data_IF_824153516057
#
_entry.id   IF_824153516057
#
_cell.length_a   1.000
_cell.length_b   1.000
_cell.length_c   1.000
_cell.angle_alpha   90.00
_cell.angle_beta   90.00
_cell.angle_gamma   90.00
#
_symmetry.space_group_name_H-M   'P 1'
#
loop_
_entity.id
_entity.type
_entity.pdbx_description
1 polymer ?
#
# COMPACT_ATOMS: atom_id res chain seq x y z
N UNK A 1 -33.27 13.18 13.55
CA UNK A 1 -31.83 12.88 13.40
C UNK A 1 -31.17 13.22 11.95
N UNK A 2 -30.30 13.36 11.71
CA UNK A 2 -29.59 13.57 10.98
C UNK A 2 -29.24 12.30 10.32
N UNK A 3 -29.05 12.29 9.07
CA UNK A 3 -29.46 11.16 7.94
C UNK A 3 -27.58 10.79 8.54
N UNK A 4 -27.03 9.73 8.71
CA UNK A 4 -25.72 8.85 9.17
C UNK A 4 -24.51 9.21 7.99
N UNK A 5 -23.87 10.81 8.00
CA UNK A 5 -22.84 10.68 6.87
C UNK A 5 -22.24 9.18 6.34
N UNK A 6 -22.11 9.49 4.78
CA UNK A 6 -21.61 9.00 3.81
C UNK A 6 -20.25 8.44 3.64
N UNK A 7 -19.83 7.48 3.63
CA UNK A 7 -18.02 7.06 3.17
C UNK A 7 -17.56 7.31 1.76
N UNK A 8 -16.62 8.16 1.23
CA UNK A 8 -16.28 7.48 0.16
C UNK A 8 -15.32 6.50 -0.14
N UNK A 9 -14.95 5.87 -0.62
CA UNK A 9 -13.72 4.82 -1.13
C UNK A 9 -13.46 5.28 -2.77
N UNK A 10 -12.12 6.10 -2.34
CA UNK A 10 -11.50 5.97 -4.01
C UNK A 10 -10.82 4.96 -4.78
N UNK A 11 -10.01 4.86 -5.97
CA UNK A 11 -9.94 3.51 -6.37
C UNK A 11 -10.09 2.06 -6.05
N UNK A 12 -11.36 2.22 -5.92
CA UNK A 12 -12.13 1.18 -5.50
C UNK A 12 -11.90 0.15 -6.65
N UNK A 13 -11.07 -0.05 -7.30
CA UNK A 13 -10.65 -1.09 -8.41
C UNK A 13 -9.51 -1.69 -8.23
N UNK A 14 -8.19 -0.91 -7.48
CA UNK A 14 -7.58 -1.66 -7.10
C UNK A 14 -7.14 -2.59 -6.07
N UNK A 15 -6.15 -3.20 -5.62
CA UNK A 15 -6.48 -4.34 -5.02
C UNK A 15 -6.85 -3.90 -3.07
N UNK A 16 -6.28 -2.49 -3.03
CA UNK A 16 -6.52 -2.34 -1.86
C UNK A 16 -8.07 -1.94 -1.38
N UNK A 17 -8.55 -0.73 -3.30
CA UNK A 17 -9.43 -0.30 -2.53
C UNK A 17 -10.72 -1.94 -2.42
N UNK A 18 -10.01 -2.86 -3.62
CA UNK A 18 -11.20 -3.99 -3.27
C UNK A 18 -11.31 -4.70 -1.53
N UNK A 19 -9.99 -4.47 -1.48
CA UNK A 19 -9.91 -5.04 0.15
C UNK A 19 -10.89 -4.46 0.83
N UNK A 20 -11.10 -3.18 0.72
CA UNK A 20 -11.92 -2.00 1.46
C UNK A 20 -13.20 -2.23 1.48
N UNK A 21 -13.50 -2.18 0.10
CA UNK A 21 -15.13 -2.79 -0.66
C UNK A 21 -15.57 -3.80 0.06
N UNK A 22 -14.89 -5.13 0.22
CA UNK A 22 -15.11 -6.99 0.93
C UNK A 22 -15.03 -6.03 2.57
N UNK A 23 -14.05 -5.65 2.97
CA UNK A 23 -14.01 -5.39 4.25
C UNK A 23 -15.54 -4.34 4.73
N UNK A 24 -15.65 -3.41 3.99
CA UNK A 24 -17.27 -2.42 4.15
C UNK A 24 -18.27 -3.33 3.87
N UNK A 25 -18.46 -4.18 2.81
CA UNK A 25 -19.94 -4.77 1.99
C UNK A 25 -20.19 -6.06 3.68
N UNK A 26 -19.68 -5.73 4.75
CA UNK A 26 -19.81 -7.16 5.98
C UNK A 26 -20.18 -6.22 7.36
N UNK A 27 -20.02 -4.69 6.93
CA UNK A 27 -20.48 -4.35 7.96
C UNK A 27 -21.51 -3.86 8.34
N UNK A 28 -22.12 -3.40 9.20
CA UNK A 28 -23.38 -2.83 9.62
C UNK A 28 -24.12 -1.32 8.66
N UNK A 29 -23.49 -0.90 8.46
CA UNK A 29 -23.36 0.68 7.96
C UNK A 29 -22.82 0.51 5.91
N UNK A 30 -23.02 -0.79 5.67
CA UNK A 30 -22.50 -1.40 4.16
C UNK A 30 -23.01 -0.40 3.54
N UNK A 31 -24.54 0.23 3.52
CA UNK A 31 -25.23 1.09 2.30
C UNK A 31 -25.10 2.12 2.66
N UNK A 32 -24.37 3.00 3.43
CA UNK A 32 -23.29 4.33 3.42
C UNK A 32 -22.27 4.73 2.79
N UNK A 33 -21.34 3.39 2.06
CA UNK A 33 -20.61 3.56 0.99
C UNK A 33 -20.52 3.88 -0.10
N UNK A 34 -20.12 4.48 -0.37
CA UNK A 34 -19.97 4.91 -2.25
C UNK A 34 -18.58 4.93 -2.40
N UNK A 35 -18.20 4.29 -3.64
CA UNK A 35 -17.57 3.76 -4.41
C UNK A 35 -17.25 4.34 -5.90
N UNK A 36 -15.96 4.92 -5.77
CA UNK A 36 -15.40 5.38 -7.67
C UNK A 36 -13.76 5.11 -7.78
N UNK A 37 -13.33 5.45 -8.69
CA UNK A 37 -12.32 5.16 -9.40
C UNK A 37 -11.94 6.41 -10.49
N UNK A 38 -10.61 6.01 -11.06
CA UNK A 38 -10.67 7.44 -12.10
C UNK A 38 -11.48 7.69 -13.13
N UNK A 39 -11.76 6.39 -13.61
CA UNK A 39 -12.47 6.24 -15.07
C UNK A 39 -14.09 7.20 -14.41
N UNK A 40 -14.48 7.15 -13.10
CA UNK A 40 -15.99 7.95 -12.66
C UNK A 40 -15.63 9.20 -11.89
N UNK A 41 -14.20 9.56 -10.93
CA UNK A 41 -13.95 10.44 -10.52
C UNK A 41 -12.20 10.32 -10.44
N UNK A 42 -12.02 11.52 -11.41
CA UNK A 42 -10.25 11.56 -11.29
C UNK A 42 -10.29 12.80 -10.05
N UNK A 43 -9.31 12.22 -9.05
CA UNK A 43 -9.81 13.23 -7.79
C UNK A 43 -7.85 14.15 -7.81
N UNK A 44 -7.69 14.05 -8.77
CA UNK A 44 -6.73 15.35 -9.41
C UNK A 44 -7.08 15.97 -10.19
N UNK A 45 -8.31 16.07 -10.63
CA UNK A 45 -8.85 16.83 -11.68
C UNK A 45 -9.93 17.73 -10.71
N UNK A 46 -9.50 19.17 -10.33
CA UNK A 46 -10.34 20.09 -9.50
C UNK A 46 -11.88 20.53 -10.49
N UNK A 47 -11.85 20.29 -11.78
CA UNK A 47 -13.21 20.34 -12.01
C UNK A 47 -14.32 19.00 -11.71
N UNK A 48 -13.79 17.88 -11.13
CA UNK A 48 -14.60 16.67 -10.99
C UNK A 48 -15.18 17.12 -9.79
N UNK A 49 -14.34 18.19 -8.73
CA UNK A 49 -14.95 17.79 -7.46
C UNK A 49 -16.59 18.54 -7.52
N UNK A 50 -17.21 18.89 -7.93
CA UNK A 50 -18.31 19.50 -8.30
C UNK A 50 -19.29 18.73 -8.77
N UNK A 51 -19.08 17.23 -8.93
CA UNK A 51 -20.10 16.27 -8.85
C UNK A 51 -20.29 15.13 -7.46
N UNK A 52 -20.27 15.65 -6.43
CA UNK A 52 -20.22 15.57 -5.60
C UNK A 52 -20.97 16.73 -4.59
N UNK A 53 -21.66 16.34 -3.58
CA UNK A 53 -22.31 16.74 -2.60
C UNK A 53 -21.64 16.48 -1.25
N UNK A 54 -20.31 17.28 -1.10
CA UNK A 54 -19.56 17.05 0.01
C UNK A 54 -20.36 17.08 1.02
N UNK A 55 -21.24 18.00 1.65
CA UNK A 55 -21.67 17.56 2.79
C UNK A 55 -22.55 16.52 3.37
N UNK A 56 -22.51 15.57 2.23
CA UNK A 56 -23.12 14.56 2.57
C UNK A 56 -21.72 13.36 2.76
N UNK A 57 -20.81 13.69 2.72
CA UNK A 57 -19.73 12.87 3.64
C UNK A 57 -19.25 12.95 4.84
N UNK A 58 -18.73 11.76 5.54
CA UNK A 58 -18.17 12.23 6.83
C UNK A 58 -16.96 11.42 6.92
N UNK A 59 -16.27 10.55 5.96
CA UNK A 59 -14.80 10.12 5.73
C UNK A 59 -14.78 9.54 4.17
N UNK A 60 -14.01 9.99 3.91
CA UNK A 60 -13.03 9.73 2.43
C UNK A 60 -12.10 8.43 3.11
N UNK A 61 -11.76 7.72 2.05
CA UNK A 61 -10.84 6.52 2.24
C UNK A 61 -10.25 6.63 0.87
N UNK A 62 -8.98 7.24 0.58
CA UNK A 62 -8.25 7.22 -0.62
C UNK A 62 -7.28 5.97 -0.67
N UNK A 63 -7.66 5.18 -1.40
CA UNK A 63 -6.82 3.80 -2.07
C UNK A 63 -6.80 4.25 -3.19
N UNK A 64 -6.40 5.45 -3.97
CA UNK A 64 -6.27 5.56 -5.49
C UNK A 64 -4.43 6.15 -4.99
N UNK A 65 -3.91 5.61 -6.09
CA UNK A 65 -2.50 5.75 -6.19
C UNK A 65 -1.93 5.40 -7.42
N UNK A 66 -0.97 6.26 -8.10
CA UNK A 66 0.26 5.94 -9.28
C UNK A 66 1.37 5.24 -8.56
N UNK A 67 1.04 3.68 -8.89
CA UNK A 67 2.13 2.56 -8.33
C UNK A 67 3.18 2.00 -9.47
N UNK A 68 3.51 2.77 -10.70
CA UNK A 68 4.46 1.97 -11.50
C UNK A 68 5.78 2.98 -11.00
N UNK A 69 6.68 2.24 -10.23
CA UNK A 69 7.73 2.78 -9.48
C UNK A 69 8.53 3.38 -10.76
N UNK A 70 8.98 2.77 -11.61
CA UNK A 70 10.46 2.42 -12.14
C UNK A 70 9.96 3.34 -13.41
N UNK A 71 8.33 3.57 -13.98
CA UNK A 71 7.78 4.53 -14.69
C UNK A 71 7.58 5.49 -14.40
N UNK A 72 8.06 5.63 -12.72
CA UNK A 72 7.90 7.08 -12.45
C UNK A 72 9.09 7.46 -12.78
N UNK A 73 10.00 7.32 -13.12
CA UNK A 73 10.83 7.74 -13.50
C UNK A 73 11.18 8.28 -14.71
N UNK A 74 10.25 7.80 -15.74
CA UNK A 74 10.30 8.57 -17.52
C UNK A 74 9.85 10.17 -16.62
N UNK A 75 10.07 11.13 -17.79
CA UNK A 75 9.60 12.37 -17.52
C UNK A 75 7.57 12.31 -17.80
N UNK A 76 6.97 11.34 -18.18
CA UNK A 76 5.70 11.12 -18.41
C UNK A 76 5.04 10.25 -17.02
N UNK A 77 5.77 9.39 -17.01
CA UNK A 77 5.68 9.04 -15.22
C UNK A 77 5.33 9.98 -14.39
N UNK A 78 6.78 10.42 -14.50
CA UNK A 78 6.76 11.29 -13.63
C UNK A 78 5.65 12.51 -12.85
N UNK A 79 5.39 12.91 -14.08
CA UNK A 79 3.88 13.92 -14.25
C UNK A 79 2.75 13.21 -13.38
N UNK A 80 2.74 11.94 -14.29
CA UNK A 80 1.41 11.23 -13.60
C UNK A 80 1.72 10.95 -12.34
N UNK A 81 2.88 10.29 -11.63
CA UNK A 81 3.13 10.28 -9.90
C UNK A 81 2.41 11.36 -9.29
N UNK A 82 3.36 12.45 -9.56
CA UNK A 82 2.65 13.61 -9.22
C UNK A 82 1.30 14.23 -9.27
N UNK A 83 0.92 13.95 -10.31
CA UNK A 83 -0.70 14.52 -10.35
C UNK A 83 -1.51 13.56 -9.38
N UNK A 84 -1.02 11.94 -9.30
CA UNK A 84 -2.14 11.11 -9.00
C UNK A 84 -1.86 11.31 -7.12
N UNK A 85 -0.18 11.43 -6.93
CA UNK A 85 0.36 11.03 -5.65
C UNK A 85 0.72 12.45 -4.56
N UNK A 86 0.51 13.40 -5.14
CA UNK A 86 0.76 14.88 -4.99
C UNK A 86 -0.53 16.08 -5.00
N UNK A 87 -0.94 16.07 -6.46
CA UNK A 87 -1.84 16.96 -6.52
C UNK A 87 -3.37 16.72 -6.17
N UNK A 88 -3.56 15.26 -6.59
CA UNK A 88 -4.53 14.63 -5.85
C UNK A 88 -5.32 14.58 -4.54
N UNK A 89 -4.40 14.46 -3.34
CA UNK A 89 -4.18 14.46 -2.14
C UNK A 89 -4.13 15.59 -1.47
N UNK A 90 -3.73 16.45 -2.35
CA UNK A 90 -3.97 18.07 -1.96
C UNK A 90 -4.92 18.96 -2.29
N UNK A 91 -5.98 18.05 -3.19
CA UNK A 91 -7.30 18.45 -3.67
C UNK A 91 -8.37 18.11 -2.72
N UNK A 92 -8.06 16.67 -2.41
CA UNK A 92 -9.15 15.67 -1.36
C UNK A 92 -9.05 16.63 0.08
N UNK A 93 -7.68 16.51 0.70
CA UNK A 93 -7.57 16.97 1.73
C UNK A 93 -8.08 18.36 1.84
N UNK A 94 -7.63 19.27 0.86
CA UNK A 94 -8.68 20.75 0.70
C UNK A 94 -10.20 20.53 0.88
N UNK A 95 -10.63 19.61 0.19
CA UNK A 95 -11.97 19.31 0.09
C UNK A 95 -12.60 18.85 1.74
N UNK A 96 -11.62 17.51 2.07
CA UNK A 96 -12.12 17.43 3.71
C UNK A 96 -11.90 18.74 4.81
N UNK A 97 -10.83 19.18 4.26
CA UNK A 97 -11.12 20.16 5.76
C UNK A 97 -12.18 21.33 5.91
N UNK A 98 -12.59 21.71 4.62
CA UNK A 98 -13.27 22.47 4.50
C UNK A 98 -14.87 22.22 5.03
N UNK A 99 -15.14 21.04 4.56
CA UNK A 99 -16.51 20.09 4.99
C UNK A 99 -16.36 19.41 6.14
N UNK A 100 -15.30 19.72 7.04
CA UNK A 100 -15.15 18.88 8.12
C UNK A 100 -15.04 17.19 7.88
N UNK A 101 -14.72 16.76 6.57
CA UNK A 101 -14.60 15.04 6.57
C UNK A 101 -13.12 14.32 7.01
N UNK A 102 -13.31 13.40 7.78
CA UNK A 102 -12.24 12.62 8.03
C UNK A 102 -11.54 12.20 6.54
N UNK A 103 -10.19 12.54 6.32
CA UNK A 103 -9.55 11.88 5.47
C UNK A 103 -8.28 10.76 6.06
N UNK A 104 -9.35 10.01 5.03
CA UNK A 104 -7.95 8.22 5.49
C UNK A 104 -7.21 8.26 3.91
N UNK A 105 -5.64 8.58 4.03
CA UNK A 105 -4.87 8.21 2.99
C UNK A 105 -3.70 7.03 3.21
N UNK A 106 -3.61 6.19 1.82
CA UNK A 106 -2.91 5.23 1.93
C UNK A 106 -1.43 6.10 1.39
N UNK A 107 -0.25 5.90 2.09
CA UNK A 107 1.53 5.87 1.95
C UNK A 107 2.10 5.37 1.83
N UNK A 108 3.26 5.01 1.71
CA UNK A 108 4.61 4.38 1.13
C UNK A 108 5.92 4.49 2.47
N UNK A 109 6.14 3.26 2.83
CA UNK A 109 7.95 3.44 3.15
C UNK A 109 8.59 4.34 2.17
N UNK A 110 8.21 3.63 1.07
CA UNK A 110 9.59 4.92 0.05
C UNK A 110 9.41 6.12 0.46
N UNK A 111 8.57 6.95 1.14
CA UNK A 111 8.55 8.36 1.81
C UNK A 111 10.24 8.42 2.63
N UNK A 112 10.95 7.36 2.88
CA UNK A 112 12.00 7.15 3.51
C UNK A 112 13.41 6.83 3.21
N UNK A 113 14.39 7.03 2.95
CA UNK A 113 15.58 6.88 2.22
C UNK A 113 16.26 5.43 2.75
N UNK A 114 15.30 4.43 3.32
CA UNK A 114 15.93 3.02 4.01
C UNK A 114 17.04 3.16 4.95
N UNK A 115 17.60 3.92 4.86
CA UNK A 115 18.90 3.77 5.43
C UNK A 115 18.68 3.60 7.57
N UNK A 116 17.94 3.85 7.77
CA UNK A 116 17.53 3.33 9.37
C UNK A 116 17.11 1.92 8.99
N UNK A 117 17.50 0.85 10.16
CA UNK A 117 16.37 -0.49 10.13
C UNK A 117 15.36 -0.69 10.80
N UNK A 118 15.02 0.43 11.27
CA UNK A 118 13.43 0.54 11.62
C UNK A 118 13.13 2.09 11.73
N UNK A 119 11.94 2.44 10.87
CA UNK A 119 11.43 3.44 10.80
C UNK A 119 9.93 3.82 11.22
N UNK A 120 9.72 4.67 12.49
CA UNK A 120 9.01 5.44 12.75
C UNK A 120 7.89 6.37 12.09
N UNK A 121 6.72 6.98 12.77
CA UNK A 121 5.91 7.75 12.11
C UNK A 121 6.79 9.30 12.13
N UNK A 122 7.80 9.21 13.34
CA UNK A 122 8.30 10.97 13.30
C UNK A 122 9.48 11.33 12.57
N UNK A 123 10.15 10.15 11.89
CA UNK A 123 11.04 10.18 10.86
C UNK A 123 10.90 11.19 9.59
N UNK A 124 12.01 12.14 9.77
CA UNK A 124 12.06 13.26 8.65
C UNK A 124 11.89 12.37 7.17
N UNK A 125 10.70 12.83 6.45
CA UNK A 125 10.59 12.37 4.96
C UNK A 125 11.77 12.99 4.20
N UNK A 126 12.38 11.58 3.52
CA UNK A 126 14.21 11.39 3.20
C UNK A 126 13.82 10.59 1.39
N UNK A 127 12.83 10.71 0.84
CA UNK A 127 12.18 9.81 -0.35
C UNK A 127 13.93 9.75 -1.72
N UNK A 128 13.72 8.65 -2.01
CA UNK A 128 14.85 7.87 -3.08
C UNK A 128 14.56 8.47 -4.65
N UNK A 129 13.13 8.12 -4.74
CA UNK A 129 12.74 7.55 -6.18
C UNK A 129 11.73 8.62 -6.46
N UNK A 130 11.32 9.17 -7.52
CA UNK A 130 9.90 10.20 -7.95
C UNK A 130 9.00 9.41 -7.45
N UNK A 131 8.70 8.24 -7.39
CA UNK A 131 7.44 7.65 -6.57
C UNK A 131 7.63 8.06 -5.16
N UNK A 132 8.48 8.12 -4.39
CA UNK A 132 8.72 8.00 -3.01
C UNK A 132 8.32 9.36 -2.87
N UNK A 133 9.56 10.63 -3.88
CA UNK A 133 8.69 12.20 -3.62
C UNK A 133 7.05 12.31 -3.59
N UNK A 134 6.86 11.94 -5.02
CA UNK A 134 5.04 12.50 -5.17
C UNK A 134 4.25 11.59 -3.75
N UNK A 135 4.40 10.65 -3.02
CA UNK A 135 4.10 9.75 -2.21
C UNK A 135 4.09 10.74 -1.03
N UNK A 136 5.49 10.94 -0.83
CA UNK A 136 5.89 12.36 0.59
C UNK A 136 5.22 13.13 0.49
N UNK A 137 4.98 13.83 -1.25
CA UNK A 137 4.08 15.63 -0.74
C UNK A 137 2.99 15.51 -0.76
N UNK A 138 2.29 13.97 -1.10
CA UNK A 138 0.84 13.89 -0.73
C UNK A 138 0.69 13.46 0.79
N UNK A 139 1.35 13.21 1.36
CA UNK A 139 1.85 12.93 2.81
C UNK A 139 1.55 14.76 3.90
N UNK A 140 2.58 15.02 3.16
CA UNK A 140 2.66 16.62 3.71
C UNK A 140 1.28 17.21 3.06
N UNK A 141 0.97 17.27 2.19
CA UNK A 141 -0.41 17.90 2.01
C UNK A 141 -1.84 16.95 2.94
N UNK A 142 -1.83 16.07 2.99
CA UNK A 142 -2.68 15.22 4.00
C UNK A 142 -2.69 15.82 5.00
N UNK A 143 -1.08 15.99 5.64
CA UNK A 143 -1.19 15.94 7.17
C UNK A 143 -1.63 17.77 7.30
N UNK A 144 -1.75 18.12 6.66
CA UNK A 144 -2.82 19.77 6.45
C UNK A 144 -4.15 19.67 7.05
N UNK A 145 -4.84 18.78 6.41
CA UNK A 145 -6.50 18.27 7.11
C UNK A 145 -6.19 18.29 8.37
N UNK A 146 -7.12 18.49 8.91
CA UNK A 146 -7.18 18.63 10.81
C UNK A 146 -7.67 17.06 11.27
N UNK A 147 -8.29 16.35 10.28
CA UNK A 147 -9.31 14.94 10.62
C UNK A 147 -8.40 14.40 9.69
N UNK A 148 -7.09 13.45 9.73
CA UNK A 148 -6.70 12.62 9.08
C UNK A 148 -5.97 11.86 9.60
N UNK A 149 -5.71 10.43 8.32
CA UNK A 149 -5.36 9.15 9.15
C UNK A 149 -4.29 9.06 7.58
N UNK A 150 -2.78 9.31 7.80
CA UNK A 150 -2.16 8.65 6.68
C UNK A 150 -1.51 7.03 7.48
N UNK A 151 -2.26 6.44 6.48
CA UNK A 151 -1.72 5.03 6.94
C UNK A 151 0.01 4.68 6.04
N UNK A 152 1.09 4.30 6.55
CA UNK A 152 2.26 3.75 5.52
C UNK A 152 2.68 2.47 5.67
N UNK A 153 2.33 1.71 4.13
CA UNK A 153 2.39 0.51 4.58
C UNK A 153 3.82 -0.32 3.62
N UNK A 154 4.19 -0.75 3.47
CA UNK A 154 4.91 -1.64 2.33
C UNK A 154 4.96 -3.41 2.19
N UNK A 155 5.32 -3.44 0.92
CA UNK A 155 4.91 -4.86 0.24
C UNK A 155 3.53 -5.02 0.13
N UNK A 156 2.94 -4.35 -0.54
CA UNK A 156 1.57 -4.58 -0.05
C UNK A 156 0.98 -5.99 -0.85
N UNK A 157 0.23 -6.73 -0.29
CA UNK A 157 -0.43 -8.07 -0.98
C UNK A 157 -1.92 -8.25 -1.24
N UNK A 158 -2.22 -7.84 -2.38
CA UNK A 158 -3.67 -8.12 -2.36
C UNK A 158 -4.15 -9.11 -3.44
N UNK A 159 -5.61 -8.97 -4.06
CA UNK A 159 -6.01 -10.34 -5.33
C UNK A 159 -5.66 -9.89 -6.81
N UNK A 160 -5.07 -8.76 -6.94
CA UNK A 160 -4.09 -8.24 -8.18
C UNK A 160 -2.73 -9.21 -8.36
N UNK A 161 -1.89 -8.78 -9.73
CA UNK A 161 -0.99 -8.56 -9.93
C UNK A 161 -0.10 -8.24 -8.50
N UNK A 162 0.59 -9.15 -8.21
CA UNK A 162 1.89 -8.96 -6.90
C UNK A 162 3.03 -10.34 -7.09
N UNK A 163 3.88 -9.44 -6.31
CA UNK A 163 4.51 -10.33 -6.17
C UNK A 163 4.88 -11.92 -5.73
N UNK A 164 3.83 -11.90 -4.74
CA UNK A 164 3.91 -13.52 -4.08
C UNK A 164 3.11 -14.45 -5.47
N UNK A 165 2.11 -13.90 -6.02
CA UNK A 165 1.51 -14.36 -7.38
C UNK A 165 2.68 -14.55 -8.46
N UNK A 166 3.31 -14.12 -8.44
CA UNK A 166 4.54 -14.18 -9.44
C UNK A 166 5.45 -15.36 -8.98
N UNK A 167 5.85 -15.36 -7.67
CA UNK A 167 6.64 -15.89 -7.48
C UNK A 167 5.94 -17.42 -6.81
N UNK A 168 4.85 -17.52 -6.77
CA UNK A 168 3.94 -19.17 -7.36
C UNK A 168 3.51 -19.36 -8.73
N UNK A 169 3.80 -18.73 -9.93
CA UNK A 169 3.61 -19.44 -11.13
C UNK A 169 5.10 -19.40 -11.67
N UNK A 170 6.08 -18.86 -10.67
CA UNK A 170 7.46 -19.35 -11.43
C UNK A 170 7.92 -20.75 -10.55
N UNK A 171 7.43 -20.90 -9.45
CA UNK A 171 7.92 -22.41 -8.38
C UNK A 171 7.03 -23.22 -9.44
N UNK A 172 5.89 -22.77 -10.13
CA UNK A 172 5.01 -23.97 -11.15
C UNK A 172 5.93 -24.50 -12.10
N UNK A 173 6.35 -23.04 -12.59
CA UNK A 173 7.74 -23.28 -13.62
C UNK A 173 8.94 -24.18 -13.55
N UNK A 174 9.61 -24.33 -12.27
CA UNK A 174 10.63 -24.91 -11.69
C UNK A 174 10.20 -26.19 -11.77
N UNK A 175 8.97 -26.07 -10.80
CA UNK A 175 8.61 -27.86 -10.53
C UNK A 175 8.28 -28.64 -11.90
N UNK A 176 7.79 -27.94 -12.97
CA UNK A 176 7.93 -28.47 -14.21
C UNK A 176 8.96 -28.93 -15.17
N UNK A 177 10.07 -28.22 -14.71
CA UNK A 177 11.41 -28.85 -14.93
C UNK A 177 11.89 -27.45 -16.40
N UNK A 178 10.91 -26.57 -16.58
CA UNK A 178 11.12 -25.20 -17.20
C UNK A 178 12.08 -24.19 -17.15
N UNK A 179 12.35 -24.32 -15.86
CA UNK A 179 13.32 -23.36 -15.45
C UNK A 179 14.08 -23.75 -14.16
N UNK A 180 15.62 -23.56 -14.13
CA UNK A 180 16.54 -24.33 -13.03
C UNK A 180 16.13 -24.01 -12.30
N UNK A 181 16.26 -22.42 -11.67
CA UNK A 181 15.94 -21.73 -10.81
C UNK A 181 15.35 -20.33 -11.18
N UNK A 182 15.45 -19.22 -9.86
CA UNK A 182 15.28 -17.78 -10.27
C UNK A 182 16.01 -16.96 -9.17
N UNK A 183 16.71 -15.80 -9.58
CA UNK A 183 17.18 -14.75 -9.29
C UNK A 183 16.01 -14.28 -8.57
N UNK A 184 16.44 -13.81 -7.10
CA UNK A 184 15.49 -12.88 -6.40
C UNK A 184 16.65 -11.85 -5.61
N UNK A 185 15.83 -10.50 -5.53
CA UNK A 185 16.72 -9.40 -4.65
C UNK A 185 17.15 -9.76 -2.76
N UNK A 186 17.84 -9.91 -2.48
CA UNK A 186 18.25 -9.95 -0.84
C UNK A 186 19.10 -9.09 -0.30
N UNK A 187 18.57 -7.49 -0.51
CA UNK A 187 19.92 -6.59 0.44
C UNK A 187 18.56 -5.56 0.19
N UNK A 188 17.10 -5.72 -0.12
CA UNK A 188 15.83 -4.98 0.17
C UNK A 188 15.33 -5.79 1.13
N UNK A 189 14.78 -5.36 2.55
CA UNK A 189 14.66 -5.94 4.06
C UNK A 189 12.89 -5.07 4.40
N UNK A 190 12.02 -5.93 5.01
CA UNK A 190 10.67 -5.45 5.04
C UNK A 190 10.07 -6.53 5.45
N UNK A 191 8.90 -6.56 5.32
CA UNK A 191 7.61 -6.85 5.91
C UNK A 191 6.66 -7.22 5.00
N UNK A 192 6.13 -8.27 4.33
CA UNK A 192 4.33 -8.38 3.60
C UNK A 192 3.86 -7.71 4.49
N UNK A 193 2.91 -6.91 3.49
CA UNK A 193 1.60 -6.24 4.02
C UNK A 193 0.30 -6.62 3.31
N UNK A 194 -0.98 -7.30 3.87
CA UNK A 194 -1.75 -7.55 3.18
C UNK A 194 -2.92 -6.84 3.36
N UNK A 195 -3.40 -7.15 1.79
CA UNK A 195 -4.11 -5.77 1.71
C UNK A 195 -5.60 -5.99 2.68
N UNK A 196 -5.90 -7.14 2.92
CA UNK A 196 -7.14 -7.34 3.80
C UNK A 196 -7.30 -6.82 5.13
N UNK A 197 -6.02 -6.91 5.78
CA UNK A 197 -5.32 -6.22 6.97
C UNK A 197 -5.24 -4.95 7.07
N UNK A 198 -4.81 -4.42 5.64
CA UNK A 198 -4.70 -2.92 6.05
C UNK A 198 -6.11 -2.52 6.05
N UNK A 199 -7.49 -2.77 4.83
CA UNK A 199 -8.41 -2.43 5.49
C UNK A 199 -9.33 -2.83 6.72
N UNK A 200 -8.82 -4.09 7.64
CA UNK A 200 -9.30 -3.79 8.86
C UNK A 200 -8.46 -3.10 9.92
N UNK A 201 -7.36 -2.36 9.13
CA UNK A 201 -6.64 -1.19 10.32
C UNK A 201 -7.35 -0.06 10.20
N UNK A 202 -7.84 0.22 8.86
CA UNK A 202 -8.53 1.52 8.16
C UNK A 202 -9.59 1.30 9.46
N UNK A 203 -10.21 0.31 9.25
CA UNK A 203 -11.61 0.43 10.03
C UNK A 203 -11.56 0.50 11.34
N UNK A 204 -10.80 -0.26 11.78
CA UNK A 204 -10.02 -0.13 13.39
C UNK A 204 -10.18 1.37 13.67
N UNK A 205 -8.89 2.17 13.00
CA UNK A 205 -9.08 3.35 13.52
C UNK A 205 -9.83 4.22 13.58
N UNK A 206 -11.20 4.05 12.49
CA UNK A 206 -11.87 5.02 12.06
C UNK A 206 -12.93 4.57 13.50
N UNK A 207 -13.95 3.35 13.55
CA UNK A 207 -14.26 2.42 14.85
C UNK A 207 -13.73 3.16 16.36
N UNK A 208 -12.57 3.15 16.10
CA UNK A 208 -11.67 3.74 17.61
C UNK A 208 -12.01 5.04 17.78
N UNK A 209 -12.18 5.94 16.64
CA UNK A 209 -11.83 7.36 16.56
C UNK A 209 -10.39 7.43 17.02
N UNK A 210 -9.41 6.64 16.23
CA UNK A 210 -8.47 6.65 17.47
C UNK A 210 -7.73 7.93 16.90
N UNK A 211 -6.64 8.94 17.85
CA UNK A 211 -6.03 10.36 17.46
C UNK A 211 -5.67 10.16 15.99
N UNK A 212 -5.85 11.89 15.32
CA UNK A 212 -5.52 11.93 14.06
C UNK A 212 -3.65 11.41 14.20
N UNK A 213 -3.74 11.54 12.85
CA UNK A 213 -2.38 11.32 12.57
C UNK A 213 -1.44 10.36 11.76
N UNK A 214 -0.31 10.16 11.85
CA UNK A 214 -0.07 9.03 10.68
C UNK A 214 0.42 7.95 11.79
N UNK A 215 -0.07 6.86 11.04
CA UNK A 215 0.27 5.54 11.43
C UNK A 215 0.88 4.40 10.57
N UNK A 216 1.43 3.96 11.18
CA UNK A 216 2.86 2.61 10.07
C UNK A 216 1.98 1.22 10.06
N UNK A 217 1.75 0.55 8.94
CA UNK A 217 0.68 -0.22 9.20
C UNK A 217 1.24 -1.96 7.96
N UNK A 218 1.52 -2.31 8.75
CA UNK A 218 2.21 -3.87 8.29
C UNK A 218 2.06 -4.87 8.57
N UNK A 219 2.48 -6.04 8.23
CA UNK A 219 2.58 -7.54 8.60
C UNK A 219 3.26 -7.22 9.79
N UNK A 220 3.28 -8.05 10.91
CA UNK A 220 3.55 -8.36 12.02
C UNK A 220 5.09 -9.74 11.62
N UNK A 221 6.01 -9.66 12.67
CA UNK A 221 6.89 -10.74 12.51
C UNK A 221 7.92 -10.13 12.22
N UNK A 222 9.44 -11.08 11.91
CA UNK A 222 10.41 -10.91 11.07
C UNK A 222 10.78 -10.29 10.33
N UNK A 223 11.39 -9.69 10.38
CA UNK A 223 12.06 -8.67 9.00
C UNK A 223 12.80 -9.87 7.88
N UNK A 224 12.19 -9.73 6.62
CA UNK A 224 12.78 -10.77 5.29
C UNK A 224 12.88 -9.91 4.28
N UNK A 225 14.12 -10.20 3.53
CA UNK A 225 14.36 -9.85 2.28
C UNK A 225 13.70 -10.48 1.27
N UNK A 226 13.60 -9.91 0.13
CA UNK A 226 12.91 -10.17 -0.66
C UNK A 226 12.64 -12.22 -1.91
N UNK A 227 14.26 -12.09 -1.34
CA UNK A 227 14.67 -13.96 -1.72
C UNK A 227 14.14 -14.47 -0.62
N UNK A 228 14.43 -14.62 0.41
CA UNK A 228 13.28 -14.85 1.71
C UNK A 228 12.00 -15.21 1.46
N UNK A 229 11.28 -14.62 1.12
CA UNK A 229 9.74 -14.04 1.03
C UNK A 229 9.53 -15.36 -0.10
N UNK A 230 10.44 -15.38 -1.27
CA UNK A 230 10.29 -16.11 -2.42
C UNK A 230 10.82 -17.56 -2.15
N UNK A 231 11.45 -17.70 -1.24
CA UNK A 231 11.90 -19.14 -0.58
C UNK A 231 11.04 -19.53 0.18
N UNK A 232 10.10 -18.85 1.30
CA UNK A 232 9.15 -19.52 2.05
C UNK A 232 7.62 -19.68 0.74
N UNK A 233 7.97 -19.23 -0.30
CA UNK A 233 6.63 -19.29 -1.38
C UNK A 233 7.00 -20.32 -2.02
N UNK A 234 8.24 -20.54 -2.58
CA UNK A 234 8.65 -21.71 -3.48
C UNK A 234 8.67 -23.08 -2.38
N UNK A 235 9.13 -23.12 -1.02
CA UNK A 235 8.68 -24.25 -0.10
C UNK A 235 7.06 -24.47 0.38
N UNK A 236 6.49 -23.40 0.11
CA UNK A 236 4.80 -24.12 0.00
C UNK A 236 4.37 -24.39 -0.86
N UNK A 237 4.87 -24.15 -2.14
CA UNK A 237 4.35 -24.68 -3.17
C UNK A 237 4.80 -25.91 -4.34
N UNK A 238 6.33 -26.21 -3.91
CA UNK A 238 7.13 -27.02 -4.95
C UNK A 238 7.92 -28.00 -3.91
N UNK A 239 7.85 -27.50 -2.81
CA UNK A 239 9.32 -27.72 -1.56
C UNK A 239 10.07 -27.84 -2.15
N UNK A 240 10.86 -26.49 -2.66
CA UNK A 240 12.24 -26.01 -3.44
C UNK A 240 12.12 -24.74 -3.19
N UNK A 241 12.53 -24.57 -2.01
CA UNK A 241 13.28 -23.31 -1.53
C UNK A 241 14.65 -22.90 -2.22
N UNK A 242 15.37 -23.78 -2.45
CA UNK A 242 17.32 -23.82 -3.29
C UNK A 242 16.82 -23.33 -4.36
N UNK A 243 15.46 -23.06 -5.22
CA UNK A 243 15.80 -22.75 -6.61
C UNK A 243 15.84 -21.81 -6.29
N UNK A 244 15.30 -20.67 -5.60
CA UNK A 244 15.86 -19.45 -4.96
C UNK A 244 16.98 -18.85 -4.67
N UNK A 245 17.57 -18.02 -5.63
CA UNK A 245 18.96 -17.74 -5.82
C UNK A 245 19.38 -16.42 -5.59
N UNK A 246 19.60 -15.70 -4.50
CA UNK A 246 19.41 -14.54 -3.68
C UNK A 246 20.63 -13.67 -4.48
N UNK A 247 20.21 -12.46 -4.75
CA UNK A 247 21.35 -11.72 -5.87
C UNK A 247 21.31 -10.35 -5.19
N UNK A 248 22.46 -9.29 -4.97
CA UNK A 248 22.09 -7.79 -4.97
C UNK A 248 20.95 -7.23 -5.49
N UNK A 249 20.39 -6.05 -5.41
CA UNK A 249 20.14 -5.05 -6.41
C UNK A 249 20.92 -4.30 -7.21
N UNK A 250 22.19 -4.87 -7.11
CA UNK A 250 22.68 -4.25 -8.12
C UNK A 250 22.95 -5.80 -9.46
N UNK A 251 23.16 -6.43 -9.24
CA UNK A 251 23.26 -7.89 -9.94
C UNK A 251 21.81 -7.64 -10.30
N UNK A 252 21.17 -7.78 -9.77
CA UNK A 252 19.64 -8.39 -10.28
C UNK A 252 19.30 -7.26 -11.64
N UNK A 253 19.83 -5.77 -11.49
CA UNK A 253 19.41 -4.50 -12.30
C UNK A 253 20.40 -4.01 -13.95
N UNK A 254 21.28 -4.96 -13.41
CA UNK A 254 22.89 -4.96 -13.97
C UNK A 254 22.40 -4.96 -15.83
N UNK A 255 21.03 -5.89 -16.32
CA UNK A 255 21.26 -6.55 -17.35
C UNK A 255 19.43 -5.66 -17.51
N UNK A 256 19.03 -5.13 -16.94
CA UNK A 256 17.51 -4.64 -17.15
C UNK A 256 18.00 -3.25 -18.08
N UNK A 257 17.26 -2.86 -19.41
CA UNK A 257 17.48 -1.98 -20.00
C UNK A 257 15.89 -1.08 -19.36
N UNK A 258 15.54 0.06 -19.28
CA UNK A 258 15.11 1.35 -19.48
C UNK A 258 15.72 1.80 -17.82
N UNK A 259 14.34 2.60 -17.29
CA UNK A 259 14.84 3.36 -16.20
C UNK A 259 14.39 2.41 -15.12
N UNK A 260 15.50 2.63 -13.98
CA UNK A 260 15.09 1.72 -12.71
C UNK A 260 14.89 2.60 -11.44
N UNK A 261 13.96 2.37 -10.82
CA UNK A 261 13.94 3.64 -9.38
C UNK A 261 15.14 2.60 -8.28
N UNK A 262 15.76 4.11 -7.88
CA UNK A 262 16.18 3.60 -6.23
C UNK A 262 15.37 3.65 -5.27
N UNK A 263 15.54 2.12 -4.56
CA UNK A 263 14.45 1.61 -3.73
C UNK A 263 15.04 1.54 -2.16
N UNK A 264 15.01 1.68 -1.01
CA UNK A 264 14.99 1.95 0.17
C UNK A 264 15.88 -0.13 0.64
N UNK A 265 16.92 0.34 1.31
CA UNK A 265 17.25 -1.14 1.86
C UNK A 265 16.57 -1.83 2.74
N UNK A 266 16.10 -0.54 3.84
CA UNK A 266 15.16 -1.09 5.16
C UNK A 266 13.79 -0.38 4.77
N UNK A 267 12.75 -1.34 4.35
CA UNK A 267 11.30 -1.23 4.35
C UNK A 267 10.89 -1.56 5.83
N UNK A 268 11.39 -1.97 7.04
CA UNK A 268 10.88 -2.01 8.01
C UNK A 268 10.01 -1.69 8.99
N UNK A 269 9.17 -0.87 8.97
CA UNK A 269 7.99 0.16 9.79
C UNK A 269 7.93 0.17 11.14
N UNK A 270 7.89 0.69 11.90
CA UNK A 270 7.37 0.45 13.59
C UNK A 270 5.87 0.32 14.05
N UNK A 271 5.79 -0.53 14.24
CA UNK A 271 4.01 -0.66 14.49
C UNK A 271 3.39 -0.44 15.76
N UNK A 272 4.46 0.15 16.77
CA UNK A 272 3.68 0.13 17.88
C UNK A 272 2.34 1.07 18.35
N UNK A 273 2.18 2.04 17.36
CA UNK A 273 1.79 3.13 17.35
C UNK A 273 0.52 2.60 16.84
N UNK A 274 0.56 2.16 16.19
CA UNK A 274 -1.02 0.75 15.63
C UNK A 274 -1.62 0.34 16.59
N UNK A 275 -0.27 -0.53 17.36
CA UNK A 275 -0.61 -1.18 18.03
C UNK A 275 -1.15 -0.87 19.62
N UNK A 276 -0.91 0.33 19.94
CA UNK A 276 -1.23 1.50 20.86
C UNK A 276 -2.86 2.29 20.89
N UNK A 277 -3.09 2.03 19.64
CA UNK A 277 -4.44 2.57 18.95
C UNK A 277 -5.68 1.37 19.07
N UNK A 278 -5.12 0.37 19.46
CA UNK A 278 -5.76 -1.30 19.69
C UNK A 278 -6.05 -1.93 18.44
N UNK A 279 -5.14 -1.72 17.40
CA UNK A 279 -5.00 -2.66 16.11
C UNK A 279 -3.76 -3.51 16.35
N UNK A 280 -3.77 -4.81 16.34
CA UNK A 280 -2.78 -6.13 16.16
C UNK A 280 -2.22 -6.39 14.72
N UNK A 281 -1.58 -6.24 14.21
CA UNK A 281 -1.43 -6.88 13.06
C UNK A 281 -0.88 -8.31 12.98
N UNK A 282 -1.44 -8.95 12.00
CA UNK A 282 -1.32 -10.49 11.99
C UNK A 282 -0.10 -10.80 11.69
N UNK A 283 0.75 -11.71 11.93
CA UNK A 283 2.48 -11.96 11.41
C UNK A 283 2.30 -12.85 10.15
N UNK A 284 2.84 -12.00 8.73
CA UNK A 284 3.24 -11.86 7.77
C UNK A 284 3.22 -13.34 6.78
N UNK A 285 4.07 -14.20 7.83
CA UNK A 285 4.02 -15.95 7.71
C UNK A 285 2.85 -16.59 8.06
N UNK A 286 2.27 -16.12 8.79
CA UNK A 286 0.99 -16.73 8.58
C UNK A 286 -0.18 -16.58 7.61
N UNK A 287 -0.13 -15.70 7.50
CA UNK A 287 -0.64 -14.90 6.30
C UNK A 287 -0.47 -15.15 5.15
N UNK A 288 0.72 -15.17 4.39
CA UNK A 288 1.26 -15.39 3.44
C UNK A 288 0.94 -17.08 2.84
N UNK A 289 0.75 -18.04 4.31
CA UNK A 289 0.44 -19.57 4.31
C UNK A 289 -1.08 -19.45 3.90
N UNK A 290 -1.76 -18.87 4.73
CA UNK A 290 -3.62 -18.72 4.34
C UNK A 290 -3.39 -18.20 2.76
N UNK A 291 -3.06 -17.01 2.21
CA UNK A 291 -2.59 -16.69 0.88
C UNK A 291 -2.44 -17.63 0.07
N UNK A 292 -1.42 -18.23 0.39
CA UNK A 292 -0.96 -19.27 -0.72
C UNK A 292 -1.81 -20.28 -1.16
N UNK A 293 -2.44 -20.74 0.31
CA UNK A 293 -3.26 -21.86 0.08
C UNK A 293 -4.59 -21.79 -0.35
N UNK A 294 -4.70 -20.43 -0.41
CA UNK A 294 -6.41 -19.56 -1.06
C UNK A 294 -6.13 -19.59 -2.81
N UNK A 295 -4.83 -19.48 -3.48
CA UNK A 295 -4.60 -19.39 -4.95
C UNK A 295 -4.72 -20.89 -5.13
N UNK A 296 -4.70 -21.72 -4.64
CA UNK A 296 -5.25 -23.38 -5.31
C UNK A 296 -6.73 -23.67 -5.09
N UNK A 297 -7.12 -23.09 -4.85
CA UNK A 297 -8.73 -23.42 -4.99
C UNK A 297 -9.49 -22.98 -6.30
#
# INVERSE_FOLDING_TARGET
PMAPRRTLVTGCNGQLGRAVREAADKRADADTFDYCDIDTFDFSDPAQYDRYDWSLYGTVINCGAYTAVDAAETPEGRVAAWKANATGPALLARTCAEYGITLVHVSSDYVFDGTRELHDEDEPLSPLSVYGQSKAAGDLAVAGCPAHYILRSSWVIGDGKNFVKTMVGLSGRVAAGELPCVTVVNDQEGRLTFADQMAEGIFALLDARAPYGTYNLTGSGRVASWAEVAREVFELTCGNGDAVVPVTTAEYYASVAGPVAPRPAHSDLDLSKIRAAGFSPRDWEDELREYVGSLDG
#
